data_IF_240667348257
#
_entry.id   IF_240667348257
#
_cell.length_a   1.000
_cell.length_b   1.000
_cell.length_c   1.000
_cell.angle_alpha   90.00
_cell.angle_beta   90.00
_cell.angle_gamma   90.00
#
_symmetry.space_group_name_H-M   'P 1'
#
loop_
_entity.id
_entity.type
_entity.pdbx_description
1 polymer ?
#
# COMPACT_ATOMS: atom_id res chain seq x y z
N UNK A 1 2.80 47.80 66.53
CA UNK A 1 3.95 48.26 65.28
C UNK A 1 5.01 47.23 66.27
N UNK A 2 5.47 46.73 67.11
CA UNK A 2 6.53 45.82 67.54
C UNK A 2 6.48 44.39 66.95
N UNK A 3 5.51 43.66 66.14
CA UNK A 3 5.78 42.28 65.78
C UNK A 3 5.74 42.40 64.18
N UNK A 4 5.81 43.19 63.66
CA UNK A 4 6.19 43.23 61.88
C UNK A 4 7.85 43.21 61.84
N UNK A 5 8.33 43.17 62.36
CA UNK A 5 9.92 43.49 62.04
C UNK A 5 10.87 41.83 62.35
N UNK A 6 10.00 41.28 63.44
CA UNK A 6 10.81 39.49 63.68
C UNK A 6 9.95 38.78 62.32
N UNK A 7 9.26 39.24 61.86
CA UNK A 7 8.96 37.94 60.49
C UNK A 7 10.06 38.31 59.46
N UNK A 8 10.68 39.46 59.54
CA UNK A 8 11.46 39.34 57.76
C UNK A 8 12.85 38.92 58.27
N UNK A 9 13.46 38.04 59.43
CA UNK A 9 14.65 37.55 59.42
C UNK A 9 14.88 35.83 59.45
N UNK A 10 13.06 35.71 58.88
CA UNK A 10 13.30 33.81 59.35
C UNK A 10 13.64 33.16 57.52
N UNK A 11 13.32 34.02 56.57
CA UNK A 11 13.08 33.98 55.36
C UNK A 11 14.36 34.00 54.50
N UNK A 12 15.43 34.39 55.10
CA UNK A 12 16.89 34.52 54.68
C UNK A 12 17.61 33.33 54.55
N UNK A 13 17.30 31.92 54.92
CA UNK A 13 18.48 30.78 55.26
C UNK A 13 18.20 29.72 54.62
N UNK A 14 17.20 29.74 54.05
CA UNK A 14 16.74 28.50 53.17
C UNK A 14 17.06 28.31 51.44
N UNK A 15 17.81 29.24 51.06
CA UNK A 15 18.60 28.73 49.26
C UNK A 15 20.48 28.85 49.28
N UNK A 16 20.41 28.29 49.86
CA UNK A 16 21.82 27.16 49.34
C UNK A 16 22.02 26.02 49.76
N UNK A 17 21.21 25.30 49.06
CA UNK A 17 21.35 23.87 48.67
C UNK A 17 21.91 23.59 47.29
N UNK A 18 23.29 24.41 46.96
CA UNK A 18 24.14 24.01 45.74
C UNK A 18 24.32 22.64 45.80
N UNK A 19 23.42 22.34 44.73
CA UNK A 19 23.28 20.94 43.86
C UNK A 19 24.66 20.65 43.33
N UNK A 20 25.66 19.89 44.54
CA UNK A 20 27.22 20.13 43.58
C UNK A 20 26.56 18.88 41.89
N UNK A 21 26.79 19.35 41.28
CA UNK A 21 27.23 18.60 39.51
C UNK A 21 28.34 17.88 40.18
N UNK A 22 28.21 16.95 40.41
CA UNK A 22 29.81 15.91 40.14
C UNK A 22 29.59 15.80 38.42
N UNK A 23 30.72 16.96 38.07
CA UNK A 23 30.92 16.22 36.47
C UNK A 23 31.52 15.42 36.39
N UNK A 24 31.46 13.96 35.59
CA UNK A 24 31.97 12.47 35.65
C UNK A 24 32.84 13.09 34.86
N UNK A 25 34.34 13.41 35.60
CA UNK A 25 35.57 12.92 35.02
C UNK A 25 35.79 11.76 34.76
N UNK A 26 34.83 10.78 33.86
CA UNK A 26 35.68 10.02 33.13
C UNK A 26 35.52 10.14 31.64
N UNK A 27 36.90 9.76 31.55
CA UNK A 27 36.77 9.96 29.87
C UNK A 27 36.36 8.56 29.38
N UNK A 28 35.60 8.48 27.97
CA UNK A 28 34.80 7.37 27.56
C UNK A 28 35.63 6.40 27.66
N UNK A 29 35.46 5.33 29.01
CA UNK A 29 35.90 4.15 28.33
C UNK A 29 35.57 3.34 27.27
N UNK A 30 36.51 2.62 26.47
CA UNK A 30 36.68 1.97 25.85
C UNK A 30 35.55 0.93 26.12
N UNK A 31 34.54 0.25 25.98
CA UNK A 31 34.38 -0.92 26.13
C UNK A 31 34.53 -2.24 25.60
N UNK A 32 36.26 -2.86 25.86
CA UNK A 32 35.94 -4.12 24.86
C UNK A 32 35.79 -5.70 24.85
N UNK A 33 34.62 -5.46 25.67
CA UNK A 33 34.13 -6.69 25.80
C UNK A 33 32.32 -6.72 25.81
N UNK A 34 31.65 -6.90 25.28
CA UNK A 34 29.75 -7.31 25.47
C UNK A 34 29.55 -7.99 25.22
N UNK A 35 28.92 -8.55 26.11
CA UNK A 35 28.24 -9.67 26.09
C UNK A 35 27.36 -9.92 24.74
N UNK A 36 27.51 -11.35 24.77
CA UNK A 36 26.65 -11.82 23.08
C UNK A 36 27.17 -11.01 21.95
N UNK A 37 28.35 -10.43 21.82
CA UNK A 37 28.78 -10.13 20.61
C UNK A 37 28.40 -9.05 19.77
N UNK A 38 27.79 -8.55 20.93
CA UNK A 38 26.88 -7.15 19.85
C UNK A 38 27.58 -5.90 19.35
N UNK A 39 29.17 -5.87 19.76
CA UNK A 39 30.45 -5.22 18.98
C UNK A 39 30.80 -5.68 18.08
N UNK A 40 30.54 -7.44 17.72
CA UNK A 40 31.16 -7.76 16.60
C UNK A 40 30.58 -7.31 15.78
N UNK A 41 31.19 -6.50 14.37
CA UNK A 41 30.97 -6.12 13.57
C UNK A 41 30.24 -7.54 12.21
N UNK A 42 29.05 -8.32 13.02
CA UNK A 42 28.48 -9.17 12.30
C UNK A 42 27.43 -8.32 11.12
N UNK A 43 28.52 -7.32 10.11
CA UNK A 43 27.91 -7.16 9.17
C UNK A 43 27.08 -8.64 8.65
N UNK A 44 25.43 -8.73 8.82
CA UNK A 44 24.84 -9.61 7.53
C UNK A 44 24.97 -8.94 6.77
N UNK A 45 25.88 -10.07 5.91
CA UNK A 45 26.26 -9.94 4.27
C UNK A 45 24.89 -9.31 3.95
N UNK A 46 24.44 -8.24 4.05
CA UNK A 46 23.49 -7.55 3.04
C UNK A 46 23.58 -8.17 1.42
N UNK A 47 23.31 -8.92 1.62
CA UNK A 47 22.61 -9.40 0.11
C UNK A 47 21.64 -8.80 -0.16
N UNK A 48 21.78 -7.58 -0.44
CA UNK A 48 20.86 -6.53 -0.85
C UNK A 48 20.86 -7.02 -2.39
N UNK A 49 20.11 -8.50 -2.51
CA UNK A 49 19.25 -8.67 -3.83
C UNK A 49 19.02 -7.42 -4.75
N UNK A 50 19.25 -7.16 -5.28
CA UNK A 50 19.18 -6.12 -6.04
C UNK A 50 17.98 -6.19 -6.91
N UNK A 51 16.63 -5.27 -6.22
CA UNK A 51 15.31 -5.38 -6.69
C UNK A 51 15.60 -4.50 -8.32
N UNK A 52 15.19 -5.72 -9.05
CA UNK A 52 15.18 -5.17 -10.76
C UNK A 52 13.56 -4.94 -10.33
N UNK A 53 13.12 -3.75 -11.20
CA UNK A 53 12.57 -3.01 -11.47
C UNK A 53 11.79 -3.14 -13.27
N UNK A 54 10.23 -3.44 -13.17
CA UNK A 54 9.80 -3.70 -14.56
C UNK A 54 8.82 -2.81 -15.04
N UNK A 55 8.56 -2.32 -15.95
CA UNK A 55 7.51 -1.80 -16.31
C UNK A 55 6.04 -2.76 -16.44
N UNK A 56 5.30 -2.45 -15.95
CA UNK A 56 4.00 -3.00 -16.25
C UNK A 56 3.10 -2.19 -16.60
N UNK A 57 2.22 -2.75 -17.49
CA UNK A 57 0.58 -1.66 -17.68
C UNK A 57 -0.82 -2.39 -16.73
N UNK A 58 -1.12 -1.39 -16.43
CA UNK A 58 -2.02 -1.17 -15.30
C UNK A 58 -3.31 -0.81 -16.62
N UNK A 59 -4.52 -1.27 -16.30
CA UNK A 59 -6.03 -0.49 -17.00
C UNK A 59 -6.13 0.62 -16.41
N UNK A 60 -6.73 1.52 -16.54
CA UNK A 60 -7.69 3.12 -16.15
C UNK A 60 -8.58 3.59 -17.35
N UNK A 61 -9.41 4.25 -16.87
CA UNK A 61 -10.61 4.52 -17.66
C UNK A 61 -9.67 5.77 -18.61
N UNK A 62 -9.34 5.93 -19.79
CA UNK A 62 -9.55 7.11 -20.29
C UNK A 62 -10.13 8.36 -20.71
N UNK A 63 -10.12 9.23 -21.43
CA UNK A 63 -11.23 10.62 -21.46
C UNK A 63 -12.09 9.97 -22.46
N UNK A 64 -12.07 9.14 -23.30
CA UNK A 64 -13.70 8.49 -23.71
C UNK A 64 -14.09 7.56 -23.05
N UNK A 65 -13.84 7.23 -21.83
CA UNK A 65 -14.64 6.37 -21.20
C UNK A 65 -14.42 5.00 -21.45
N UNK A 66 -13.29 4.32 -22.16
CA UNK A 66 -12.57 3.29 -22.42
C UNK A 66 -11.67 2.92 -21.58
N UNK A 67 -11.55 1.75 -21.39
CA UNK A 67 -9.97 1.01 -20.31
C UNK A 67 -9.14 1.20 -21.51
N UNK A 68 -7.94 2.14 -20.76
CA UNK A 68 -6.80 2.26 -21.85
C UNK A 68 -5.28 1.89 -20.97
N UNK A 69 -4.47 1.17 -21.34
CA UNK A 69 -3.12 0.59 -20.75
C UNK A 69 -2.35 1.77 -20.32
N UNK A 70 -1.88 1.90 -19.18
CA UNK A 70 -0.94 2.65 -18.59
C UNK A 70 0.15 2.23 -17.85
N UNK A 71 1.43 2.71 -17.87
CA UNK A 71 2.39 2.06 -17.16
C UNK A 71 2.60 2.50 -16.13
N UNK A 72 3.24 1.54 -15.27
CA UNK A 72 3.62 1.34 -13.72
C UNK A 72 4.92 0.58 -13.59
N UNK A 73 5.56 1.69 -12.75
CA UNK A 73 7.06 0.43 -12.67
C UNK A 73 6.89 -0.46 -10.93
N UNK A 74 7.32 -1.60 -11.12
CA UNK A 74 6.92 -2.56 -10.44
C UNK A 74 8.06 -3.24 -9.99
N UNK A 75 8.23 -3.86 -9.11
CA UNK A 75 9.12 -4.99 -8.74
C UNK A 75 8.88 -5.92 -9.66
N UNK A 76 10.69 -6.75 -9.81
CA UNK A 76 10.13 -8.11 -10.44
C UNK A 76 10.59 -9.29 -9.89
N UNK A 77 10.18 -10.24 -10.02
CA UNK A 77 8.63 -10.45 -10.43
C UNK A 77 7.64 -9.69 -9.98
N UNK A 78 6.69 -9.65 -10.74
CA UNK A 78 5.57 -8.72 -10.64
C UNK A 78 4.50 -9.31 -9.88
N UNK A 79 4.13 -9.08 -8.96
CA UNK A 79 3.31 -10.15 -7.66
C UNK A 79 1.85 -9.12 -8.37
N UNK A 80 0.86 -10.02 -8.20
CA UNK A 80 -0.41 -9.24 -8.37
C UNK A 80 -1.35 -8.24 -7.36
N UNK A 81 -0.61 -8.72 -6.10
CA UNK A 81 -0.57 -7.96 -5.67
C UNK A 81 -0.26 -6.24 -5.44
N UNK A 82 1.12 -6.25 -6.06
CA UNK A 82 1.98 -5.14 -6.20
C UNK A 82 1.16 -4.38 -7.19
N UNK A 83 0.72 -5.19 -8.36
CA UNK A 83 0.46 -4.14 -9.87
C UNK A 83 -1.15 -3.77 -9.23
N UNK A 84 -2.02 -4.49 -8.56
CA UNK A 84 -3.14 -4.08 -7.77
C UNK A 84 -3.17 -2.62 -7.08
N UNK A 85 -1.95 -2.69 -6.38
CA UNK A 85 -1.79 -1.50 -5.18
C UNK A 85 -1.73 -0.43 -6.51
N UNK A 86 -0.17 -0.52 -7.52
CA UNK A 86 0.13 0.36 -8.08
C UNK A 86 -1.56 1.15 -8.90
N UNK A 87 -2.56 0.24 -9.22
CA UNK A 87 -3.76 0.33 -9.91
C UNK A 87 -5.03 0.91 -9.06
N UNK A 88 -4.48 0.96 -7.85
CA UNK A 88 -5.39 2.01 -6.74
C UNK A 88 -4.98 3.14 -6.26
N UNK A 89 -3.72 3.29 -6.70
CA UNK A 89 -3.19 5.20 -6.77
C UNK A 89 -3.89 5.84 -7.45
N UNK A 90 -4.50 4.83 -8.78
CA UNK A 90 -5.22 5.60 -9.62
C UNK A 90 -4.01 6.64 -10.79
N UNK A 91 -4.96 7.06 -11.67
CA UNK A 91 -4.36 8.23 -12.35
C UNK A 91 -2.97 9.17 -12.00
N UNK A 92 -1.92 8.99 -12.55
CA UNK A 92 -0.75 10.16 -11.90
C UNK A 92 -1.32 11.32 -12.60
N UNK A 93 -0.74 12.50 -12.20
CA UNK A 93 -1.29 13.92 -12.28
C UNK A 93 -0.81 14.25 -13.56
N UNK A 94 -0.23 13.58 -14.97
CA UNK A 94 0.08 13.82 -16.42
C UNK A 94 -0.95 13.39 -16.89
N UNK A 95 -1.78 11.68 -16.31
CA UNK A 95 -2.92 11.45 -17.07
C UNK A 95 -4.09 11.98 -16.94
N UNK A 96 -4.83 12.45 -15.10
CA UNK A 96 -5.32 13.26 -14.96
C UNK A 96 -5.20 14.59 -15.75
N UNK A 97 -4.20 15.46 -16.51
CA UNK A 97 -4.10 16.39 -16.80
C UNK A 97 -5.10 16.00 -18.54
N UNK A 98 -4.46 14.44 -18.89
CA UNK A 98 -5.19 14.10 -20.06
C UNK A 98 -6.42 13.90 -20.15
N UNK A 99 -7.24 13.77 -18.91
CA UNK A 99 -8.64 13.55 -18.84
C UNK A 99 -8.59 11.75 -18.25
N UNK A 100 -7.66 10.63 -17.70
CA UNK A 100 -7.98 9.66 -16.92
C UNK A 100 -8.21 9.81 -16.08
N UNK A 101 -9.03 8.68 -15.43
CA UNK A 101 -9.75 8.44 -14.52
C UNK A 101 -9.47 7.05 -14.24
N UNK A 102 -10.00 6.69 -12.41
CA UNK A 102 -10.30 5.59 -12.17
C UNK A 102 -12.07 4.76 -11.70
N UNK A 103 -12.56 3.84 -12.04
CA UNK A 103 -14.05 3.64 -11.90
C UNK A 103 -13.96 2.78 -10.36
N UNK A 104 -12.34 2.63 -9.88
CA UNK A 104 -11.89 2.43 -8.44
C UNK A 104 -12.44 3.25 -7.56
N UNK A 105 -13.28 2.56 -6.50
CA UNK A 105 -13.43 3.56 -5.11
C UNK A 105 -11.54 3.44 -4.63
N UNK A 106 -11.80 5.38 -3.98
CA UNK A 106 -10.67 5.01 -3.24
C UNK A 106 -10.32 4.72 -1.76
N UNK A 107 -11.18 4.40 -1.29
CA UNK A 107 -11.77 3.57 -0.12
C UNK A 107 -11.36 2.13 -0.25
N UNK A 108 -11.24 1.40 -1.22
CA UNK A 108 -11.23 0.50 -1.45
C UNK A 108 -9.98 -0.43 -0.83
N UNK A 109 -10.45 -1.28 -0.18
CA UNK A 109 -8.78 -1.98 0.50
C UNK A 109 -9.07 -3.50 0.00
N UNK A 110 -7.68 -3.88 -0.28
CA UNK A 110 -7.41 -5.09 -0.57
C UNK A 110 -6.63 -6.00 0.73
N UNK A 111 -7.80 -7.33 1.03
CA UNK A 111 -6.97 -8.04 2.04
C UNK A 111 -5.91 -8.61 1.31
N UNK A 112 -6.33 -9.22 0.17
CA UNK A 112 -5.29 -10.69 -0.57
C UNK A 112 -5.29 -10.38 -2.16
N UNK A 113 -4.18 -10.22 -2.69
CA UNK A 113 -3.84 -10.75 -4.54
C UNK A 113 -3.31 -11.64 -4.30
N UNK A 114 -3.66 -12.45 -5.39
CA UNK A 114 -2.65 -14.00 -5.80
C UNK A 114 -2.80 -14.47 -7.08
N UNK A 115 -1.62 -15.00 -7.63
CA UNK A 115 -1.72 -15.81 -8.79
C UNK A 115 -1.84 -17.13 -8.63
N UNK A 116 -2.83 -18.06 -8.98
CA UNK A 116 -2.25 -19.67 -8.44
C UNK A 116 -1.63 -20.22 -9.62
N UNK A 117 -0.22 -20.37 -9.42
CA UNK A 117 0.26 -20.60 -10.55
C UNK A 117 0.29 -21.65 -11.41
N UNK A 118 -0.97 -22.66 -10.84
CA UNK A 118 -0.94 -24.31 -11.31
C UNK A 118 -2.16 -23.88 -12.28
N UNK A 119 -3.21 -23.09 -11.75
CA UNK A 119 -4.57 -22.75 -12.55
C UNK A 119 -4.19 -21.94 -13.09
N UNK A 120 -3.51 -20.52 -13.49
CA UNK A 120 -3.57 -19.20 -13.83
C UNK A 120 -4.47 -18.42 -13.24
N UNK A 121 -5.47 -18.68 -12.34
CA UNK A 121 -6.77 -18.23 -12.04
C UNK A 121 -6.00 -17.12 -11.26
N UNK A 122 -6.30 -15.59 -11.03
CA UNK A 122 -6.16 -14.95 -10.14
C UNK A 122 -7.13 -14.60 -8.96
N UNK A 123 -6.58 -14.51 -7.89
CA UNK A 123 -7.33 -13.76 -6.68
C UNK A 123 -7.48 -12.37 -5.78
N UNK A 124 -8.48 -12.19 -6.09
CA UNK A 124 -8.73 -10.79 -5.50
C UNK A 124 -9.57 -10.77 -4.50
N UNK A 125 -9.17 -9.99 -2.78
CA UNK A 125 -9.90 -10.24 -1.81
C UNK A 125 -10.03 -8.58 -1.41
N UNK A 126 -11.52 -8.38 -0.97
CA UNK A 126 -11.82 -6.73 -0.78
C UNK A 126 -12.23 -6.97 0.48
N UNK A 127 -12.11 -5.41 1.07
CA UNK A 127 -12.60 -5.76 2.67
C UNK A 127 -14.01 -5.10 2.30
N UNK A 128 -14.44 -4.62 0.90
CA UNK A 128 -16.09 -3.74 0.75
C UNK A 128 -16.24 -4.27 -0.41
N UNK A 129 -17.25 -4.69 -0.99
CA UNK A 129 -18.69 -5.06 -2.08
C UNK A 129 -17.78 -4.32 -3.17
N UNK A 130 -17.82 -4.15 -4.52
CA UNK A 130 -17.74 -2.99 -5.65
C UNK A 130 -19.19 -3.04 -6.42
N UNK A 131 -20.33 -3.64 -5.59
CA UNK A 131 -21.62 -4.36 -6.15
C UNK A 131 -22.68 -2.68 -5.54
N UNK A 132 -22.03 -2.37 -4.44
CA UNK A 132 -22.56 -1.10 -4.60
C UNK A 132 -22.49 0.54 -5.46
N UNK A 133 -21.29 -0.18 -6.47
CA UNK A 133 -21.15 1.20 -7.11
C UNK A 133 -22.54 1.00 -8.48
N UNK A 134 -22.55 2.27 -8.95
CA UNK A 134 -23.59 2.48 -10.45
C UNK A 134 -22.63 1.51 -11.62
N UNK A 135 -23.82 0.83 -12.29
CA UNK A 135 -23.61 -0.77 -12.91
C UNK A 135 -22.54 0.03 -13.59
N UNK A 136 -22.21 0.78 -14.73
CA UNK A 136 -21.41 1.55 -15.33
C UNK A 136 -20.11 1.78 -14.76
N UNK A 137 -20.31 2.52 -13.34
CA UNK A 137 -19.01 2.42 -12.78
C UNK A 137 -18.36 1.27 -12.08
N UNK A 138 -19.15 -0.24 -11.88
CA UNK A 138 -19.09 -1.70 -11.79
C UNK A 138 -18.23 -2.29 -12.79
N UNK A 139 -18.95 -2.05 -13.84
CA UNK A 139 -18.47 -2.77 -14.71
C UNK A 139 -16.78 -2.35 -15.29
N UNK A 140 -16.50 -0.90 -15.36
CA UNK A 140 -15.70 -0.01 -15.35
C UNK A 140 -13.91 -0.77 -14.35
N UNK A 141 -14.83 -0.66 -13.02
CA UNK A 141 -13.96 -1.19 -11.90
C UNK A 141 -13.31 -2.67 -12.08
N UNK A 142 -14.32 -3.69 -12.34
CA UNK A 142 -14.11 -5.06 -13.16
C UNK A 142 -13.15 -5.25 -13.64
N UNK A 143 -13.64 -4.31 -15.03
CA UNK A 143 -12.54 -4.73 -16.08
C UNK A 143 -11.27 -4.04 -16.17
N UNK A 144 -10.86 -3.02 -14.70
CA UNK A 144 -9.51 -2.56 -14.68
C UNK A 144 -8.94 -3.91 -13.79
N UNK A 145 -9.44 -4.15 -12.64
CA UNK A 145 -8.79 -5.63 -12.15
C UNK A 145 -8.85 -6.91 -12.58
N UNK A 146 -9.52 -7.65 -14.14
CA UNK A 146 -9.61 -8.16 -14.78
C UNK A 146 -8.25 -8.29 -15.82
N UNK A 147 -8.35 -6.56 -16.26
CA UNK A 147 -7.48 -6.79 -17.62
C UNK A 147 -6.11 -6.59 -16.87
N UNK A 148 -6.03 -6.05 -15.78
CA UNK A 148 -4.54 -5.73 -15.39
C UNK A 148 -4.28 -6.93 -14.40
N UNK A 149 -5.18 -7.58 -14.13
CA UNK A 149 -4.28 -9.13 -13.18
C UNK A 149 -4.35 -10.30 -14.42
N UNK A 150 -4.54 -10.11 -15.78
CA UNK A 150 -4.52 -10.75 -16.64
C UNK A 150 -3.03 -10.34 -17.39
N UNK A 151 -2.29 -9.40 -17.03
CA UNK A 151 -0.98 -8.64 -17.54
C UNK A 151 0.16 -9.73 -16.53
N UNK A 152 -0.28 -9.81 -15.70
CA UNK A 152 1.10 -10.68 -14.32
C UNK A 152 0.49 -12.12 -13.82
N UNK A 153 -0.75 -12.96 -14.88
CA UNK A 153 -0.15 -14.30 -15.37
C UNK A 153 -1.80 -15.02 -14.90
N UNK A 154 -2.64 -13.67 -14.16
CA UNK A 154 -4.09 -14.31 -14.21
C UNK A 154 -4.97 -14.84 -15.22
N UNK A 155 -3.90 -15.69 -16.64
CA UNK A 155 -4.53 -16.02 -17.54
C UNK A 155 -6.01 -16.67 -17.77
N UNK A 156 -6.24 -17.52 -17.19
CA UNK A 156 -7.98 -18.17 -16.48
C UNK A 156 -8.54 -17.62 -16.31
N UNK A 157 -8.65 -16.18 -15.84
CA UNK A 157 -9.55 -15.11 -15.20
C UNK A 157 -9.37 -14.93 -14.08
N UNK A 158 -10.17 -14.10 -13.53
CA UNK A 158 -10.14 -13.47 -11.76
C UNK A 158 -11.32 -13.46 -11.28
N UNK A 159 -11.10 -14.03 -9.73
CA UNK A 159 -12.17 -14.27 -8.98
C UNK A 159 -12.15 -13.48 -8.11
N UNK A 160 -13.56 -12.75 -7.97
CA UNK A 160 -13.23 -11.36 -6.66
C UNK A 160 -14.37 -11.84 -5.55
N UNK A 161 -13.33 -11.48 -4.59
CA UNK A 161 -13.65 -11.84 -3.06
C UNK A 161 -14.29 -10.30 -2.36
N UNK A 162 -15.26 -10.65 -1.42
CA UNK A 162 -15.68 -10.04 -0.40
C UNK A 162 -15.77 -10.22 0.97
N UNK A 163 -14.25 -10.21 1.90
CA UNK A 163 -13.97 -10.80 3.12
C UNK A 163 -13.73 -12.58 3.30
N UNK A 164 -13.47 -12.68 2.24
CA UNK A 164 -13.54 -14.32 1.53
C UNK A 164 -14.22 -14.93 1.02
N UNK A 165 -15.44 -14.18 0.87
CA UNK A 165 -16.34 -14.65 0.08
C UNK A 165 -16.93 -14.21 -1.27
N UNK A 166 -16.49 -15.63 -2.55
CA UNK A 166 -16.36 -14.67 -3.89
C UNK A 166 -17.83 -14.67 -4.02
N UNK A 167 -17.34 -13.47 -5.02
CA UNK A 167 -19.13 -12.61 -5.77
C UNK A 167 -19.31 -13.10 -6.97
N UNK A 168 -20.48 -12.81 -6.93
CA UNK A 168 -21.40 -13.09 -8.25
C UNK A 168 -20.90 -11.39 -9.03
N UNK A 169 -20.12 -11.53 -9.77
CA UNK A 169 -20.34 -10.11 -10.31
C UNK A 169 -20.94 -9.76 -11.90
N UNK A 170 -21.37 -8.74 -12.67
CA UNK A 170 -21.80 -7.93 -13.48
C UNK A 170 -20.72 -7.93 -14.89
N UNK A 171 -21.56 -8.57 -15.77
CA UNK A 171 -20.28 -8.39 -17.01
C UNK A 171 -20.94 -7.87 -18.26
N UNK A 172 -20.22 -7.07 -18.94
CA UNK A 172 -21.12 -5.50 -20.03
C UNK A 172 -21.44 -6.73 -21.14
N UNK A 173 -22.22 -8.10 -20.77
CA UNK A 173 -23.49 -8.90 -21.47
C UNK A 173 -24.57 -9.00 -20.90
N UNK A 174 -24.52 -7.59 -19.44
CA UNK A 174 -25.54 -8.72 -18.49
C UNK A 174 -25.69 -9.39 -17.82
N UNK A 175 -25.04 -10.42 -18.07
CA UNK A 175 -24.32 -11.76 -17.62
C UNK A 175 -23.92 -11.00 -16.09
N UNK A 176 -23.92 -12.39 -14.97
CA UNK A 176 -23.14 -12.44 -13.87
C UNK A 176 -22.54 -13.51 -13.82
N UNK A 177 -20.97 -13.70 -13.53
CA UNK A 177 -20.15 -14.88 -13.21
C UNK A 177 -19.50 -14.51 -11.97
N UNK A 178 -18.76 -15.90 -11.50
CA UNK A 178 -17.70 -15.80 -10.85
C UNK A 178 -16.45 -15.97 -10.89
N UNK A 179 -16.13 -16.23 -12.15
CA UNK A 179 -15.01 -16.10 -12.57
C UNK A 179 -15.35 -15.43 -14.05
N UNK A 180 -13.97 -14.47 -14.06
CA UNK A 180 -14.37 -13.17 -14.82
C UNK A 180 -13.27 -13.07 -15.71
N UNK A 181 -13.14 -12.94 -16.98
CA UNK A 181 -11.75 -13.42 -18.03
C UNK A 181 -11.82 -12.11 -18.90
N UNK A 182 -10.34 -11.76 -19.49
CA UNK A 182 -10.54 -10.27 -20.32
C UNK A 182 -11.38 -10.60 -21.17
N UNK A 183 -11.41 -11.44 -22.11
CA UNK A 183 -12.19 -11.70 -23.22
C UNK A 183 -14.09 -11.12 -22.40
N UNK A 184 -14.71 -10.96 -21.28
CA UNK A 184 -16.16 -10.29 -21.10
C UNK A 184 -15.79 -9.43 -21.16
N UNK A 185 -14.82 -8.36 -21.37
CA UNK A 185 -14.36 -6.59 -21.04
C UNK A 185 -13.74 -6.00 -22.27
N UNK A 186 -13.70 -7.05 -23.44
CA UNK A 186 -13.13 -6.44 -24.67
C UNK A 186 -13.43 -5.51 -25.32
N UNK A 187 -15.03 -5.62 -25.12
CA UNK A 187 -16.14 -4.11 -25.73
C UNK A 187 -15.59 -3.24 -24.61
N UNK A 188 -14.78 -2.76 -23.66
CA UNK A 188 -14.84 -1.69 -23.03
C UNK A 188 -13.30 -1.70 -23.06
N UNK A 189 -12.59 -1.56 -23.93
CA UNK A 189 -11.26 -1.52 -24.84
C UNK A 189 -11.26 -0.46 -25.18
N UNK A 190 -10.33 0.74 -25.37
CA UNK A 190 -10.56 1.55 -26.66
C UNK A 190 -9.56 0.71 -27.58
N UNK A 191 -10.33 0.88 -29.04
CA UNK A 191 -9.97 -0.35 -30.24
C UNK A 191 -8.81 0.76 -30.85
#
# INVERSE_FOLDING_TARGET
VKYRVVLLTLVGALALSSCTLVAPNSAPSRVKTVPFGLLSPTIPGTNHARVRFITQPVYIVDAAGDLAPSSRIVPEPPALATVIEQLLLGPTHIEKSAGYTSALPKSLVVLSATVDEATGVGVIDFGSSLNALPPKQQLLAIGQLVLTADVVGAKRGLEIRVAGVTQNVLLPSGKHATLVTPRDFQSLLNG
#
